data_IF_080658466081
#
_entry.id   IF_080658466081
#
_cell.length_a   1.000
_cell.length_b   1.000
_cell.length_c   1.000
_cell.angle_alpha   90.00
_cell.angle_beta   90.00
_cell.angle_gamma   90.00
#
_symmetry.space_group_name_H-M   'P 1'
#
loop_
_entity.id
_entity.type
_entity.pdbx_description
1 polymer ?
#
# COMPACT_ATOMS: atom_id res chain seq x y z
N UNK A 1 -39.95 10.22 72.76
CA UNK A 1 -38.67 9.48 72.87
C UNK A 1 -38.64 9.00 71.34
N UNK A 2 -38.13 9.33 70.47
CA UNK A 2 -37.77 8.80 68.83
C UNK A 2 -36.85 8.13 68.30
N UNK A 3 -36.64 6.40 68.33
CA UNK A 3 -35.95 5.74 68.09
C UNK A 3 -35.89 6.01 66.42
N UNK A 4 -34.14 6.68 66.60
CA UNK A 4 -33.58 6.55 65.06
C UNK A 4 -32.97 5.24 64.48
N UNK A 5 -33.47 4.44 63.55
CA UNK A 5 -32.96 3.59 63.02
C UNK A 5 -31.45 3.79 62.56
N UNK A 6 -30.36 2.80 63.16
CA UNK A 6 -29.21 2.61 62.08
C UNK A 6 -28.99 1.87 60.91
N UNK A 7 -29.05 2.90 59.82
CA UNK A 7 -28.45 2.39 58.34
C UNK A 7 -27.17 1.79 58.08
N UNK A 8 -26.93 0.64 57.97
CA UNK A 8 -25.99 -0.47 57.36
C UNK A 8 -26.02 0.23 55.93
N UNK A 9 -24.39 0.69 55.68
CA UNK A 9 -23.80 0.55 54.12
C UNK A 9 -23.58 -0.15 54.13
N UNK A 10 -24.05 -1.26 53.23
CA UNK A 10 -23.11 -2.14 52.68
C UNK A 10 -22.22 -2.12 51.44
N UNK A 11 -20.85 -1.99 51.42
CA UNK A 11 -20.18 -1.48 50.65
C UNK A 11 -19.85 -3.13 49.82
N UNK A 12 -20.65 -2.98 48.80
CA UNK A 12 -21.01 -4.00 47.43
C UNK A 12 -19.14 -3.55 47.03
N UNK A 13 -17.81 -4.52 47.15
CA UNK A 13 -17.14 -4.62 46.64
C UNK A 13 -17.43 -5.02 44.86
N UNK A 14 -16.76 -4.00 43.94
CA UNK A 14 -16.64 -3.92 42.71
C UNK A 14 -15.58 -5.29 42.38
N UNK A 15 -16.29 -6.42 42.03
CA UNK A 15 -15.56 -7.62 41.54
C UNK A 15 -15.07 -6.94 40.06
N UNK A 16 -13.76 -6.89 39.66
CA UNK A 16 -13.10 -6.63 38.52
C UNK A 16 -13.98 -7.64 37.37
N UNK A 17 -14.56 -7.10 36.43
CA UNK A 17 -15.17 -7.95 35.51
C UNK A 17 -14.11 -7.65 34.71
N UNK A 18 -12.91 -8.61 34.34
CA UNK A 18 -12.77 -9.15 33.12
C UNK A 18 -13.03 -8.64 32.17
N UNK A 19 -12.82 -7.70 31.42
CA UNK A 19 -12.78 -7.52 29.89
C UNK A 19 -12.72 -8.48 29.04
N UNK A 20 -13.29 -9.70 28.76
CA UNK A 20 -13.07 -11.07 28.37
C UNK A 20 -14.17 -10.89 27.14
N UNK A 21 -13.67 -10.81 25.75
CA UNK A 21 -14.63 -11.20 24.94
C UNK A 21 -14.92 -10.07 24.11
N UNK A 22 -13.84 -9.27 23.63
CA UNK A 22 -14.62 -8.67 21.92
C UNK A 22 -13.38 -9.18 21.22
N UNK A 23 -13.60 -10.58 21.13
CA UNK A 23 -12.55 -11.35 19.46
C UNK A 23 -14.23 -11.30 18.56
N UNK A 24 -14.24 -10.35 18.08
CA UNK A 24 -14.86 -10.20 16.60
C UNK A 24 -13.66 -9.89 15.56
N UNK A 25 -13.41 -10.98 14.79
CA UNK A 25 -12.41 -11.21 13.26
C UNK A 25 -12.64 -10.12 12.74
N UNK A 26 -11.67 -10.14 12.12
CA UNK A 26 -11.17 -8.71 11.07
C UNK A 26 -11.59 -7.34 11.41
N UNK A 27 -10.18 -6.85 12.09
CA UNK A 27 -9.69 -5.50 11.75
C UNK A 27 -8.53 -5.12 11.68
N UNK A 28 -7.74 -4.56 11.30
CA UNK A 28 -6.47 -3.65 10.88
C UNK A 28 -5.85 -3.10 12.61
N UNK A 29 -4.22 -2.88 12.44
CA UNK A 29 -4.15 -2.24 14.05
C UNK A 29 -4.66 -1.23 14.30
N UNK A 30 -4.62 0.11 13.53
CA UNK A 30 -4.98 1.04 13.59
C UNK A 30 -6.64 1.47 14.12
N UNK A 31 -6.48 2.03 15.32
CA UNK A 31 -7.92 2.75 15.67
C UNK A 31 -8.36 3.36 15.13
N UNK A 32 -9.71 4.39 15.37
CA UNK A 32 -10.48 5.48 14.75
C UNK A 32 -9.10 6.96 14.58
N UNK A 33 -8.58 7.03 16.00
CA UNK A 33 -7.98 8.42 16.37
C UNK A 33 -6.39 7.91 15.10
N UNK A 34 -5.90 6.65 15.27
CA UNK A 34 -4.79 6.45 14.18
C UNK A 34 -4.75 6.90 12.94
N UNK A 35 -6.07 6.33 12.44
CA UNK A 35 -6.43 6.41 10.90
C UNK A 35 -7.19 8.12 10.65
N UNK A 36 -7.44 8.50 11.26
CA UNK A 36 -8.19 9.95 11.20
C UNK A 36 -6.47 11.59 11.30
N UNK A 37 -5.59 11.04 12.00
CA UNK A 37 -4.19 11.54 11.72
C UNK A 37 -3.93 11.25 10.74
N UNK A 38 -3.82 9.89 10.12
CA UNK A 38 -3.22 9.45 9.18
C UNK A 38 -3.38 10.33 7.46
N UNK A 39 -5.15 10.43 8.06
CA UNK A 39 -5.34 11.03 6.28
C UNK A 39 -5.33 11.87 5.97
N UNK A 40 -4.16 12.90 6.81
CA UNK A 40 -4.05 14.52 6.15
C UNK A 40 -2.77 14.26 5.81
N UNK A 41 -2.05 13.22 6.33
CA UNK A 41 -1.20 12.82 5.93
C UNK A 41 -0.17 13.00 4.20
N UNK A 42 -1.75 13.23 3.10
CA UNK A 42 -1.44 13.53 1.88
C UNK A 42 -2.14 14.32 1.32
N UNK A 43 -1.92 14.61 0.27
CA UNK A 43 -2.52 15.70 -0.19
C UNK A 43 -2.97 15.66 -2.25
N UNK A 44 -3.69 15.69 -2.67
CA UNK A 44 -3.95 15.91 -4.25
C UNK A 44 -3.01 16.33 -4.96
N UNK A 45 -2.67 16.28 -5.79
CA UNK A 45 -2.51 17.43 -6.88
C UNK A 45 -2.90 18.81 -6.63
N UNK A 46 -3.18 20.28 -6.84
CA UNK A 46 -3.71 20.82 -6.89
C UNK A 46 -4.34 21.03 -8.21
N UNK A 47 -5.77 21.80 -8.27
CA UNK A 47 -5.70 22.10 -9.66
C UNK A 47 -5.13 23.02 -10.72
N UNK A 48 -4.95 22.73 -11.43
CA UNK A 48 -4.30 23.65 -12.54
C UNK A 48 -2.49 23.33 -12.14
N UNK A 49 -1.87 22.93 -11.26
CA UNK A 49 -0.65 22.95 -11.28
C UNK A 49 0.04 22.41 -11.85
N UNK A 50 1.75 21.84 -11.75
CA UNK A 50 2.84 21.41 -12.88
C UNK A 50 2.38 19.68 -12.31
N UNK A 51 1.88 19.50 -11.48
CA UNK A 51 1.51 18.21 -10.57
C UNK A 51 0.57 17.31 -11.65
N UNK A 52 -0.37 17.81 -11.71
CA UNK A 52 -1.71 17.67 -12.10
C UNK A 52 -1.34 17.50 -13.73
N UNK A 53 -0.73 18.54 -14.60
CA UNK A 53 -0.33 18.46 -16.17
C UNK A 53 0.43 17.52 -16.46
N UNK A 54 1.13 16.83 -15.09
CA UNK A 54 2.39 15.67 -15.27
C UNK A 54 1.42 14.51 -15.34
N UNK A 55 0.07 13.95 -14.92
CA UNK A 55 -0.74 13.14 -14.41
C UNK A 55 -1.19 13.19 -15.96
N UNK A 56 -1.78 14.29 -16.08
CA UNK A 56 -2.44 14.19 -17.50
C UNK A 56 -1.48 13.53 -19.05
N UNK A 57 -0.48 14.14 -18.91
CA UNK A 57 0.49 13.80 -19.73
C UNK A 57 1.20 12.49 -20.11
N UNK A 58 1.26 11.61 -18.79
CA UNK A 58 1.75 10.71 -18.35
C UNK A 58 0.26 9.59 -18.82
N UNK A 59 -0.92 9.86 -18.25
CA UNK A 59 -1.78 9.27 -18.58
C UNK A 59 -2.23 8.98 -20.28
N UNK A 60 -1.66 9.89 -20.87
CA UNK A 60 -2.33 9.81 -22.41
C UNK A 60 -0.80 9.68 -23.31
N UNK A 61 -0.05 9.93 -22.67
CA UNK A 61 1.46 8.86 -22.82
C UNK A 61 1.16 7.28 -23.16
N UNK A 62 1.06 6.70 -21.76
CA UNK A 62 0.59 5.27 -21.40
C UNK A 62 -0.36 4.50 -21.75
N UNK A 63 -1.14 5.47 -22.63
CA UNK A 63 -2.21 4.73 -23.92
C UNK A 63 -1.35 4.16 -25.27
N UNK A 64 0.21 4.55 -25.02
CA UNK A 64 0.69 4.04 -26.58
C UNK A 64 0.80 2.78 -26.36
N UNK A 65 1.10 2.35 -24.98
CA UNK A 65 1.30 0.77 -24.20
C UNK A 65 0.27 -0.23 -24.53
N UNK A 66 -0.89 0.32 -25.17
CA UNK A 66 -2.19 -0.93 -25.29
C UNK A 66 -2.00 -1.46 -26.12
N UNK A 67 -2.32 -2.72 -25.59
CA UNK A 67 -2.10 -4.28 -26.57
C UNK A 67 -0.80 -4.53 -26.40
N UNK A 68 0.30 -4.33 -25.65
CA UNK A 68 1.86 -4.08 -25.11
C UNK A 68 2.03 -5.27 -24.33
N UNK A 69 2.99 -6.20 -24.30
CA UNK A 69 3.00 -6.94 -23.38
C UNK A 69 3.22 -6.13 -22.00
N UNK A 70 3.63 -4.68 -21.61
CA UNK A 70 3.55 -3.82 -20.50
C UNK A 70 1.91 -4.06 -20.07
N UNK A 71 0.96 -3.88 -21.25
CA UNK A 71 -0.50 -3.78 -20.60
C UNK A 71 -0.66 -4.74 -20.39
N UNK A 72 -0.63 -6.10 -20.86
CA UNK A 72 -1.02 -7.38 -20.36
C UNK A 72 -0.88 -7.68 -19.33
N UNK A 73 0.52 -7.44 -18.34
CA UNK A 73 0.96 -7.54 -17.53
C UNK A 73 0.47 -6.42 -16.20
N UNK A 74 0.06 -4.64 -17.01
CA UNK A 74 -0.72 -4.22 -16.20
C UNK A 74 -2.24 -4.65 -15.86
N UNK A 75 -2.74 -5.08 -17.22
CA UNK A 75 -4.39 -5.99 -16.62
C UNK A 75 -4.00 -7.48 -15.41
N UNK A 76 -3.09 -7.86 -15.53
CA UNK A 76 -2.87 -9.06 -14.55
C UNK A 76 -2.74 -8.72 -12.71
N UNK A 77 -1.87 -7.51 -13.20
CA UNK A 77 -1.42 -6.46 -11.85
C UNK A 77 -2.77 -6.06 -11.22
N UNK A 78 -3.71 -6.16 -12.25
CA UNK A 78 -5.07 -4.78 -11.68
C UNK A 78 -5.87 -5.83 -11.64
N UNK A 79 -5.97 -7.46 -11.84
CA UNK A 79 -6.89 -8.20 -11.38
C UNK A 79 -6.18 -8.93 -10.07
N UNK A 80 -4.81 -9.23 -10.14
CA UNK A 80 -4.30 -10.03 -8.94
C UNK A 80 -5.18 -10.02 -7.70
N UNK A 81 -5.05 -11.30 -7.17
CA UNK A 81 -6.27 -11.36 -5.70
C UNK A 81 -4.83 -11.59 -4.37
N UNK A 82 -4.81 -11.50 -3.29
CA UNK A 82 -4.05 -10.96 -2.68
C UNK A 82 -2.90 -12.49 -2.35
N UNK A 83 -3.71 -13.69 -2.62
CA UNK A 83 -2.17 -14.56 -3.09
C UNK A 83 -1.83 -14.35 -3.90
N UNK A 84 -2.41 -13.83 -5.50
CA UNK A 84 -1.61 -13.95 -6.43
C UNK A 84 -0.68 -12.40 -6.55
N UNK A 85 -0.61 -11.70 -5.36
CA UNK A 85 0.04 -10.43 -5.52
C UNK A 85 1.15 -11.04 -4.54
N UNK A 86 0.87 -11.50 -3.72
CA UNK A 86 2.29 -12.36 -2.04
C UNK A 86 2.90 -13.17 -3.73
N UNK A 87 2.37 -14.34 -3.90
CA UNK A 87 3.19 -15.37 -4.88
C UNK A 87 4.12 -14.34 -6.04
N UNK A 88 3.71 -13.15 -6.27
CA UNK A 88 4.39 -12.57 -7.49
C UNK A 88 5.60 -11.79 -6.68
N UNK A 89 5.64 -11.48 -5.50
CA UNK A 89 6.93 -11.36 -4.94
C UNK A 89 8.08 -12.31 -4.78
N UNK A 90 8.00 -13.88 -5.21
CA UNK A 90 8.17 -14.87 -4.92
C UNK A 90 10.14 -15.02 -5.88
N UNK A 91 10.13 -13.97 -6.66
CA UNK A 91 11.42 -13.28 -7.27
C UNK A 91 12.09 -12.74 -7.04
N UNK A 92 11.14 -11.25 -6.62
CA UNK A 92 12.15 -10.38 -5.50
C UNK A 92 12.38 -10.60 -4.75
N UNK A 93 11.80 -11.69 -3.71
CA UNK A 93 12.68 -11.92 -2.05
C UNK A 93 13.51 -13.29 -2.71
N UNK A 94 13.54 -13.80 -3.31
CA UNK A 94 14.36 -14.73 -3.77
C UNK A 94 13.45 -16.48 -3.11
N UNK A 95 12.80 -16.34 -2.60
CA UNK A 95 11.79 -17.68 -1.88
C UNK A 95 10.15 -17.87 -2.80
N UNK A 96 10.00 -19.11 -2.39
CA UNK A 96 8.74 -19.49 -2.63
C UNK A 96 7.44 -18.69 -1.87
N UNK A 97 6.61 -17.52 -2.33
CA UNK A 97 6.02 -17.14 -0.93
C UNK A 97 4.58 -17.95 -1.34
N UNK A 98 4.36 -19.17 -0.59
CA UNK A 98 2.94 -19.90 -1.02
C UNK A 98 2.28 -19.41 0.31
N UNK A 99 1.21 -19.24 0.23
CA UNK A 99 0.59 -18.54 1.34
C UNK A 99 0.29 -19.52 2.31
N UNK A 100 -0.14 -20.71 1.62
CA UNK A 100 -0.53 -21.94 2.90
C UNK A 100 0.61 -22.55 3.83
N UNK A 101 1.60 -21.85 3.20
CA UNK A 101 2.94 -22.13 4.20
C UNK A 101 3.22 -21.28 5.23
N UNK A 102 2.98 -20.02 4.77
CA UNK A 102 2.98 -19.18 5.81
C UNK A 102 1.93 -18.20 6.39
N UNK A 103 0.72 -18.82 7.28
CA UNK A 103 -0.22 -18.36 7.89
C UNK A 103 0.06 -17.01 8.25
N UNK A 104 0.40 -17.12 9.55
CA UNK A 104 0.81 -15.75 9.90
C UNK A 104 1.35 -14.49 9.15
N UNK A 105 1.90 -14.91 8.37
CA UNK A 105 2.48 -14.12 7.34
C UNK A 105 1.17 -13.37 6.82
N UNK A 106 0.33 -14.16 5.76
CA UNK A 106 -1.05 -14.02 5.58
C UNK A 106 -2.05 -13.05 6.88
N UNK A 107 -2.20 -13.79 7.71
CA UNK A 107 -2.69 -12.39 8.62
C UNK A 107 -2.76 -11.57 9.00
N UNK A 108 -0.79 -11.13 9.53
CA UNK A 108 -0.46 -9.90 9.63
C UNK A 108 -0.86 -9.40 8.42
N UNK A 109 -0.80 -9.37 7.01
CA UNK A 109 -0.30 -8.54 6.09
C UNK A 109 -1.90 -8.51 5.35
N UNK A 110 -2.83 -9.39 5.93
CA UNK A 110 -4.40 -8.80 5.80
C UNK A 110 -4.37 -7.65 6.69
N UNK A 111 -4.32 -7.61 8.29
CA UNK A 111 -4.39 -6.37 9.17
C UNK A 111 -3.71 -5.56 9.00
N UNK A 112 -2.53 -5.19 8.17
CA UNK A 112 -1.94 -4.06 7.30
C UNK A 112 -2.75 -3.59 6.32
N UNK A 113 -3.54 -4.48 5.78
CA UNK A 113 -3.81 -3.75 4.03
C UNK A 113 -5.41 -3.49 4.82
N UNK A 114 -6.26 -4.18 5.33
CA UNK A 114 -6.89 -3.74 6.31
C UNK A 114 -6.71 -2.28 6.52
N UNK A 115 -6.11 -1.66 7.05
CA UNK A 115 -5.87 -0.58 7.66
C UNK A 115 -5.62 0.56 6.36
N UNK A 116 -4.87 0.01 5.18
CA UNK A 116 -4.71 0.65 4.20
C UNK A 116 -5.67 1.28 3.54
N UNK A 117 -6.05 -0.01 3.19
CA UNK A 117 -7.83 0.00 2.83
C UNK A 117 -8.68 1.15 3.54
N UNK A 118 -9.23 1.15 4.68
CA UNK A 118 -9.55 2.27 5.28
C UNK A 118 -9.09 3.46 5.14
N UNK A 119 -7.74 3.78 5.13
CA UNK A 119 -6.93 4.89 4.68
C UNK A 119 -7.47 5.58 3.56
N UNK A 120 -7.14 4.42 2.76
CA UNK A 120 -7.23 4.72 1.03
C UNK A 120 -8.69 5.22 0.98
N UNK A 121 -9.53 4.67 1.34
CA UNK A 121 -10.95 4.74 0.93
C UNK A 121 -11.63 6.11 2.02
N UNK A 122 -11.04 6.92 2.93
CA UNK A 122 -11.06 7.56 3.67
C UNK A 122 -10.77 9.17 2.89
N UNK A 123 -9.81 8.66 2.27
CA UNK A 123 -8.61 9.72 1.57
C UNK A 123 -9.80 9.95 0.17
N UNK A 124 -10.16 9.15 -0.21
CA UNK A 124 -10.50 8.98 -1.55
C UNK A 124 -11.96 9.55 -1.25
N UNK A 125 -12.82 9.35 -0.57
CA UNK A 125 -13.98 10.25 0.21
C UNK A 125 -13.95 11.61 0.25
N UNK A 126 -12.41 12.32 0.99
CA UNK A 126 -12.40 13.60 1.41
C UNK A 126 -12.19 14.21 -0.30
N UNK A 127 -10.82 13.77 -0.73
CA UNK A 127 -10.18 14.57 -1.93
C UNK A 127 -11.63 14.45 -3.46
N UNK A 128 -12.16 13.01 -3.49
CA UNK A 128 -13.14 12.84 -4.86
C UNK A 128 -12.15 13.58 -5.85
N UNK A 129 -11.01 12.87 -6.31
CA UNK A 129 -10.65 13.43 -7.74
C UNK A 129 -11.04 11.98 -8.59
N UNK A 130 -11.52 12.56 -9.75
CA UNK A 130 -12.11 11.40 -10.65
C UNK A 130 -10.87 10.50 -11.55
N UNK A 131 -11.21 9.63 -11.87
CA UNK A 131 -10.13 8.58 -12.19
C UNK A 131 -9.29 9.35 -13.80
N UNK A 132 -8.44 9.05 -14.01
CA UNK A 132 -7.72 9.72 -15.45
C UNK A 132 -8.49 9.13 -16.55
N UNK A 133 -9.13 8.47 -16.58
CA UNK A 133 -9.31 7.90 -17.82
C UNK A 133 -11.11 9.13 -18.34
N UNK A 134 -11.50 9.17 -17.00
CA UNK A 134 -12.98 10.04 -16.80
C UNK A 134 -12.42 11.37 -17.58
N UNK A 135 -11.42 11.72 -16.75
CA UNK A 135 -11.16 13.01 -16.53
C UNK A 135 -10.76 13.62 -17.82
N UNK A 136 -9.98 12.81 -18.41
CA UNK A 136 -9.04 13.68 -19.62
C UNK A 136 -9.04 12.64 -21.10
N UNK A 137 -10.17 11.73 -21.24
CA UNK A 137 -10.71 10.92 -22.25
C UNK A 137 -9.41 9.82 -22.58
N UNK A 138 -9.52 8.68 -22.34
CA UNK A 138 -8.55 7.57 -23.21
C UNK A 138 -9.24 5.99 -22.73
N UNK A 139 -8.17 5.02 -23.74
CA UNK A 139 -9.08 3.81 -23.06
C UNK A 139 -8.04 3.39 -21.56
N UNK A 140 -8.88 2.98 -21.21
CA UNK A 140 -8.36 1.71 -19.59
C UNK A 140 -8.45 0.47 -19.69
N UNK A 141 -7.66 -0.05 -19.06
CA UNK A 141 -7.56 -1.20 -19.20
C UNK A 141 -8.68 -2.27 -18.40
N UNK A 142 -8.95 -1.67 -17.56
CA UNK A 142 -10.65 -2.18 -17.05
C UNK A 142 -11.03 -0.83 -16.65
N UNK A 143 -12.74 -0.86 -16.42
CA UNK A 143 -13.28 -0.04 -15.64
C UNK A 143 -13.24 -0.14 -13.79
N UNK A 144 -12.88 0.74 -13.30
CA UNK A 144 -13.32 0.84 -11.59
C UNK A 144 -14.10 1.81 -10.98
N UNK A 145 -14.83 1.06 -10.12
CA UNK A 145 -15.58 2.19 -9.67
C UNK A 145 -14.82 3.18 -8.28
N UNK A 146 -15.30 4.17 -8.18
CA UNK A 146 -14.54 5.45 -7.06
C UNK A 146 -13.60 6.04 -7.89
N UNK A 147 -12.55 6.96 -7.13
CA UNK A 147 -11.95 7.97 -6.84
C UNK A 147 -10.18 7.42 -7.24
N UNK A 148 -9.84 8.76 -7.96
CA UNK A 148 -8.05 8.32 -8.00
C UNK A 148 -7.73 8.41 -6.58
N UNK A 149 -7.20 8.94 -6.29
CA UNK A 149 -6.40 9.55 -5.30
C UNK A 149 -6.95 9.19 -4.09
N UNK A 150 -5.78 8.30 -3.04
CA UNK A 150 -4.42 7.61 -3.51
C UNK A 150 -4.61 6.29 -4.33
N UNK A 151 -4.12 5.75 -4.41
CA UNK A 151 -4.34 4.46 -5.48
C UNK A 151 -4.18 3.00 -4.29
N UNK A 152 -5.29 2.29 -3.81
CA UNK A 152 -5.28 1.58 -3.11
C UNK A 152 -4.76 0.11 -3.63
N UNK A 153 -4.56 -0.10 -4.67
CA UNK A 153 -3.89 -1.29 -4.81
C UNK A 153 -2.34 -0.86 -4.96
N UNK A 154 -2.08 0.20 -5.51
CA UNK A 154 -0.35 0.13 -5.22
C UNK A 154 -0.24 0.74 -3.75
N UNK A 155 -0.93 0.97 -2.73
CA UNK A 155 -1.28 1.30 -1.59
C UNK A 155 -0.53 -0.33 -1.03
N UNK A 156 -1.82 -1.19 -1.45
CA UNK A 156 -1.63 -2.49 -0.96
C UNK A 156 -0.36 -2.78 -1.50
N UNK A 157 0.36 -3.01 -2.39
CA UNK A 157 1.61 -3.40 -3.57
C UNK A 157 2.86 -2.92 -2.53
N UNK A 158 2.75 -2.15 -1.97
CA UNK A 158 3.99 -0.62 -1.21
C UNK A 158 3.83 -1.38 0.02
N UNK A 159 2.25 -1.36 0.40
CA UNK A 159 2.53 -2.05 1.95
C UNK A 159 2.89 -3.70 2.12
N UNK A 160 3.05 -4.59 1.48
CA UNK A 160 3.16 -6.28 1.27
C UNK A 160 4.99 -5.77 1.07
N UNK A 161 5.25 -5.01 0.16
CA UNK A 161 7.18 -5.02 0.12
C UNK A 161 7.41 -4.13 1.27
N UNK A 162 7.11 -3.24 1.94
CA UNK A 162 7.23 -2.75 3.55
C UNK A 162 7.16 -3.98 4.25
N UNK A 163 6.57 -5.13 4.54
CA UNK A 163 6.70 -6.00 5.02
C UNK A 163 7.22 -7.03 5.02
N UNK A 164 7.76 -7.15 4.02
CA UNK A 164 8.46 -8.47 3.12
C UNK A 164 9.91 -7.92 3.41
N UNK A 165 10.47 -6.68 3.32
CA UNK A 165 11.32 -6.14 4.05
C UNK A 165 12.13 -6.26 5.48
N UNK A 166 11.03 -6.71 6.51
CA UNK A 166 11.35 -6.72 7.42
C UNK A 166 11.97 -8.11 7.79
N UNK A 167 11.74 -9.13 6.91
CA UNK A 167 11.94 -10.47 6.55
C UNK A 167 13.37 -10.61 5.70
N UNK A 168 13.15 -9.94 4.56
CA UNK A 168 14.33 -10.22 3.98
C UNK A 168 14.98 -8.75 3.27
N UNK A 169 15.64 -8.03 4.46
CA UNK A 169 16.33 -6.76 4.29
C UNK A 169 17.58 -7.02 3.34
N UNK A 170 18.19 -7.69 2.85
CA UNK A 170 18.97 -8.12 1.89
C UNK A 170 18.25 -7.64 0.71
N UNK A 171 17.03 -8.08 0.12
CA UNK A 171 16.41 -8.29 -0.79
C UNK A 171 15.74 -7.11 -1.09
N UNK A 172 16.07 -5.58 -0.14
CA UNK A 172 15.23 -4.23 -0.13
C UNK A 172 15.11 -3.98 -1.62
N UNK A 173 16.13 -4.06 -2.54
CA UNK A 173 16.28 -2.96 -3.95
C UNK A 173 15.14 -3.69 -4.48
N UNK A 174 15.60 -5.25 -4.96
CA UNK A 174 14.05 -6.07 -5.86
C UNK A 174 12.94 -6.19 -5.18
N UNK A 175 12.41 -6.15 -3.87
CA UNK A 175 11.34 -5.90 -3.77
C UNK A 175 10.80 -4.96 -3.87
N UNK A 176 11.44 -3.34 -3.36
CA UNK A 176 10.82 -2.22 -3.80
C UNK A 176 10.35 -2.07 -5.26
N UNK A 177 11.29 -2.58 -6.21
CA UNK A 177 11.82 -2.66 -7.49
C UNK A 177 10.30 -3.00 -7.77
N UNK A 178 10.14 -4.59 -7.40
CA UNK A 178 9.00 -4.95 -8.28
C UNK A 178 7.60 -4.32 -7.40
N UNK A 179 7.49 -4.01 -6.05
CA UNK A 179 6.17 -2.82 -5.65
C UNK A 179 6.17 -2.20 -6.61
N UNK A 180 7.08 -1.58 -6.94
CA UNK A 180 6.99 -0.46 -7.64
C UNK A 180 6.50 -0.36 -9.41
N UNK A 181 7.25 -1.64 -10.22
CA UNK A 181 6.28 -1.75 -11.21
C UNK A 181 4.74 -2.40 -10.92
N UNK A 182 4.74 -3.20 -10.07
CA UNK A 182 3.07 -2.99 -9.86
C UNK A 182 2.29 -2.01 -9.45
N UNK A 183 2.55 -1.46 -8.80
CA UNK A 183 2.01 0.04 -8.70
C UNK A 183 1.96 1.13 -9.92
N UNK A 184 3.13 0.65 -10.72
CA UNK A 184 3.23 1.05 -12.10
C UNK A 184 1.89 1.09 -12.80
N UNK A 185 1.71 -0.48 -12.84
CA UNK A 185 0.78 -1.05 -13.40
C UNK A 185 -0.77 0.07 -13.87
N UNK A 186 -0.86 0.51 -12.42
CA UNK A 186 -2.04 1.11 -11.79
C UNK A 186 -2.18 2.31 -13.27
N UNK A 187 -0.94 3.03 -13.31
CA UNK A 187 -1.13 4.13 -14.26
C UNK A 187 -1.22 3.47 -15.91
N UNK A 188 -0.51 2.67 -16.02
CA UNK A 188 -0.41 2.47 -17.48
C UNK A 188 -1.84 1.14 -17.62
N UNK A 189 -2.15 0.80 -16.56
CA UNK A 189 -3.94 0.47 -17.36
C UNK A 189 -5.03 1.80 -16.99
N UNK A 190 -4.50 2.89 -16.55
CA UNK A 190 -5.21 4.35 -16.67
C UNK A 190 -5.86 4.14 -16.12
N UNK A 191 -6.39 3.22 -14.56
CA UNK A 191 -7.14 3.41 -13.65
C UNK A 191 -6.51 4.56 -12.29
N UNK A 192 -5.34 5.04 -12.36
CA UNK A 192 -4.97 5.82 -11.59
C UNK A 192 -3.84 7.01 -12.23
N UNK A 193 -3.45 8.15 -11.68
CA UNK A 193 -2.31 9.06 -12.34
C UNK A 193 -1.41 8.65 -11.81
N UNK A 194 -0.14 9.53 -11.84
CA UNK A 194 1.17 8.84 -11.55
C UNK A 194 0.76 9.23 -10.06
N UNK A 195 0.81 10.75 -9.53
CA UNK A 195 0.55 11.46 -8.69
C UNK A 195 -0.36 10.39 -6.91
N UNK A 196 -1.21 9.64 -7.61
CA UNK A 196 -2.03 8.97 -7.30
C UNK A 196 -1.05 7.79 -6.41
N UNK A 197 -0.32 7.11 -7.12
CA UNK A 197 0.20 6.01 -7.21
C UNK A 197 1.73 6.54 -6.06
N UNK A 198 2.53 7.35 -6.92
CA UNK A 198 3.31 7.69 -5.94
C UNK A 198 3.94 7.85 -4.68
N UNK A 199 2.42 8.89 -4.40
CA UNK A 199 1.96 8.74 -2.72
C UNK A 199 2.43 7.95 -1.59
N UNK A 200 1.92 6.68 -2.45
CA UNK A 200 1.63 5.55 -2.02
C UNK A 200 3.27 4.90 -1.39
N UNK A 201 4.50 5.05 -1.98
CA UNK A 201 5.41 4.38 -1.71
C UNK A 201 5.43 5.43 -0.25
N UNK A 202 5.74 6.76 0.05
CA UNK A 202 5.72 6.90 1.46
C UNK A 202 4.65 6.86 2.22
N UNK A 203 3.61 6.91 1.70
CA UNK A 203 2.30 6.58 2.64
C UNK A 203 2.04 5.66 3.16
N UNK A 204 2.24 3.86 2.59
CA UNK A 204 2.48 2.81 3.33
C UNK A 204 3.89 2.99 4.24
N UNK A 205 5.43 3.40 4.05
CA UNK A 205 6.00 3.60 4.67
C UNK A 205 5.59 4.09 6.04
N UNK A 206 5.09 5.53 6.52
CA UNK A 206 4.28 5.99 7.45
C UNK A 206 3.17 4.95 8.14
N UNK A 207 2.87 4.08 7.76
CA UNK A 207 1.91 3.45 8.05
C UNK A 207 2.88 2.42 8.50
N UNK A 208 3.34 1.44 7.98
CA UNK A 208 4.56 0.43 8.85
C UNK A 208 4.97 1.53 10.00
N UNK A 209 5.77 2.13 9.90
CA UNK A 209 6.21 2.84 10.75
C UNK A 209 5.34 3.77 12.32
N UNK A 210 4.11 3.39 11.84
CA UNK A 210 3.37 3.56 12.51
C UNK A 210 2.82 2.50 13.77
N UNK A 211 2.50 1.32 12.72
CA UNK A 211 2.44 -0.17 12.61
C UNK A 211 3.21 -0.74 13.96
N UNK A 212 4.38 -0.28 13.65
CA UNK A 212 6.01 -1.39 14.24
C UNK A 212 5.83 -0.62 15.98
N UNK A 213 4.92 0.50 16.32
CA UNK A 213 4.98 1.29 17.71
C UNK A 213 4.07 0.51 18.69
N UNK A 214 3.13 -0.66 17.48
CA UNK A 214 2.47 -1.44 18.25
C UNK A 214 2.72 -2.43 18.97
N UNK A 215 2.60 -2.72 20.18
CA UNK A 215 2.52 -4.43 20.51
C UNK A 215 2.00 -5.52 19.81
N UNK A 216 1.06 -5.07 19.74
CA UNK A 216 -0.11 -6.62 18.80
C UNK A 216 0.56 -6.56 17.38
N UNK A 217 1.43 -5.43 16.71
CA UNK A 217 1.76 -5.55 15.18
C UNK A 217 3.29 -6.34 15.74
N UNK A 218 3.92 -6.25 16.69
CA UNK A 218 5.38 -6.46 16.94
C UNK A 218 5.28 -8.07 17.23
N UNK A 219 3.63 -8.40 18.28
CA UNK A 219 3.35 -9.63 18.54
C UNK A 219 3.32 -10.64 17.19
N UNK A 220 2.44 -10.19 15.98
CA UNK A 220 1.66 -10.85 14.85
C UNK A 220 3.67 -10.59 14.22
N UNK A 221 4.66 -9.62 14.15
CA UNK A 221 5.60 -9.76 13.62
C UNK A 221 6.19 -11.07 14.05
N UNK A 222 6.48 -11.39 15.07
CA UNK A 222 7.43 -12.08 15.85
C UNK A 222 6.34 -13.46 15.29
N UNK A 223 5.59 -13.79 15.34
CA UNK A 223 4.72 -14.91 14.75
C UNK A 223 5.20 -15.38 13.59
N UNK A 224 5.12 -14.61 12.48
CA UNK A 224 5.39 -14.59 11.15
C UNK A 224 6.87 -14.81 10.98
N UNK A 225 7.93 -14.56 11.89
CA UNK A 225 9.08 -15.08 11.43
C UNK A 225 9.97 -16.50 11.31
N UNK A 226 9.33 -17.30 12.46
CA UNK A 226 9.27 -18.39 12.19
C UNK A 226 9.02 -19.53 11.07
N UNK A 227 7.79 -18.87 9.93
CA UNK A 227 7.59 -19.48 9.10
C UNK A 227 8.46 -18.70 7.85
N UNK A 228 8.29 -17.50 7.86
CA UNK A 228 9.69 -16.79 6.85
C UNK A 228 10.86 -17.78 7.03
N UNK A 229 11.08 -18.22 7.89
CA UNK A 229 13.03 -18.50 8.16
C UNK A 229 12.58 -19.86 7.82
N UNK A 230 11.53 -20.72 7.62
CA UNK A 230 11.37 -21.64 6.85
C UNK A 230 10.71 -22.16 5.32
N UNK A 231 11.22 -21.06 4.52
CA UNK A 231 10.59 -20.69 3.00
C UNK A 231 11.22 -21.73 2.50
N UNK A 232 11.23 -22.11 1.01
CA UNK A 232 11.84 -22.71 0.44
C UNK A 232 12.42 -21.29 -0.31
N UNK A 233 13.69 -21.50 -0.74
CA UNK A 233 14.48 -20.60 -1.66
C UNK A 233 13.96 -21.00 -3.22
N UNK A 234 14.39 -20.54 -4.44
CA UNK A 234 14.65 -20.58 -5.43
C UNK A 234 15.84 -21.27 -5.59
N UNK A 235 15.94 -22.57 -6.20
CA UNK A 235 17.20 -23.32 -6.56
C UNK A 235 17.89 -22.62 -8.08
N UNK A 236 17.14 -21.99 -8.65
CA UNK A 236 17.58 -20.76 -9.35
C UNK A 236 16.86 -19.40 -10.19
N UNK A 237 16.92 -18.97 -8.87
CA UNK A 237 16.85 -17.70 -8.63
C UNK A 237 16.56 -16.77 -10.48
N UNK A 238 18.09 -17.13 -11.11
CA UNK A 238 18.31 -16.32 -12.45
C UNK A 238 17.31 -16.95 -13.38
N UNK A 239 17.50 -18.26 -13.98
CA UNK A 239 16.17 -18.91 -14.89
C UNK A 239 15.50 -18.78 -14.55
N UNK A 240 14.50 -18.89 -13.22
CA UNK A 240 13.16 -18.74 -12.91
C UNK A 240 13.10 -17.14 -13.25
N UNK A 241 13.71 -15.89 -12.52
CA UNK A 241 13.19 -14.94 -12.54
C UNK A 241 13.45 -13.42 -13.74
N UNK A 242 14.09 -14.46 -14.27
CA UNK A 242 15.13 -13.80 -16.40
C UNK A 242 13.62 -13.81 -16.40
N UNK A 243 12.42 -13.71 -16.34
CA UNK A 243 11.04 -13.57 -17.64
C UNK A 243 10.45 -12.21 -17.16
N UNK A 244 11.34 -11.17 -15.59
CA UNK A 244 10.82 -10.35 -15.40
C UNK A 244 11.56 -9.13 -16.24
N UNK A 245 11.37 -8.92 -17.45
CA UNK A 245 12.58 -8.14 -18.23
C UNK A 245 13.01 -7.30 -17.51
N UNK A 246 14.03 -6.55 -16.84
CA UNK A 246 14.67 -5.38 -16.56
C UNK A 246 14.06 -4.28 -17.71
N UNK A 247 13.55 -4.29 -18.71
CA UNK A 247 12.73 -2.99 -19.07
C UNK A 247 11.28 -3.04 -18.75
N UNK A 248 10.88 -3.52 -17.97
CA UNK A 248 9.92 -2.72 -16.91
C UNK A 248 10.27 -1.67 -15.82
N UNK A 249 10.07 -0.32 -16.98
CA UNK A 249 10.28 1.02 -16.46
C UNK A 249 10.99 1.37 -16.41
N UNK A 250 11.64 2.11 -16.88
CA UNK A 250 13.03 3.13 -16.77
C UNK A 250 11.53 3.94 -15.75
N UNK A 251 11.95 4.28 -14.71
CA UNK A 251 11.06 4.58 -13.28
C UNK A 251 10.54 6.15 -14.17
N UNK A 252 8.90 5.87 -14.00
CA UNK A 252 8.78 7.52 -14.59
C UNK A 252 9.57 8.27 -15.12
N UNK A 253 10.58 8.55 -16.13
CA UNK A 253 11.17 9.03 -16.38
C UNK A 253 11.25 9.92 -18.11
N UNK A 254 9.74 10.79 -17.97
CA UNK A 254 9.69 11.67 -18.33
C UNK A 254 10.60 12.64 -17.89
N UNK A 255 11.87 12.27 -18.29
CA UNK A 255 12.73 13.43 -18.49
C UNK A 255 12.07 14.95 -19.35
N UNK A 256 11.05 15.63 -18.43
CA UNK A 256 10.47 16.63 -18.94
C UNK A 256 12.21 17.37 -18.91
N UNK A 257 12.73 17.89 -20.14
CA UNK A 257 13.37 18.76 -20.67
C UNK A 257 12.83 19.58 -19.89
N UNK A 258 13.30 20.17 -18.96
CA UNK A 258 13.15 21.31 -18.55
C UNK A 258 14.29 21.87 -17.72
N UNK A 259 15.57 22.30 -19.22
CA UNK A 259 16.19 22.97 -18.64
C UNK A 259 15.61 24.44 -18.43
N UNK A 260 15.72 24.92 -17.45
CA UNK A 260 16.53 25.95 -16.94
C UNK A 260 16.69 26.59 -17.79
N UNK A 261 16.00 27.81 -18.72
CA UNK A 261 17.07 29.05 -18.49
C UNK A 261 16.89 30.03 -17.39
N UNK A 262 17.97 29.85 -16.18
CA UNK A 262 18.38 30.50 -15.60
C UNK A 262 19.86 31.05 -16.26
N UNK A 263 20.30 31.69 -16.48
CA UNK A 263 20.81 32.53 -16.95
C UNK A 263 21.75 32.68 -15.37
N UNK A 264 22.81 31.90 -15.33
CA UNK A 264 24.08 32.82 -14.24
C UNK A 264 24.10 33.70 -15.00
N UNK A 265 24.17 34.90 -14.24
CA UNK A 265 24.40 36.17 -14.95
C UNK A 265 25.00 36.39 -13.26
N UNK A 266 26.44 36.49 -12.82
CA UNK A 266 27.09 37.61 -12.38
C UNK A 266 26.45 38.56 -11.26
N UNK A 267 27.34 37.94 -10.17
CA UNK A 267 28.12 39.26 -9.16
C UNK A 267 29.43 38.81 -8.64
N UNK A 268 30.28 39.06 -8.90
CA UNK A 268 31.65 38.56 -8.06
C UNK A 268 31.89 38.78 -6.50
#
# INVERSE_FOLDING_TARGET
MRKTKKLTIAVLGCATLFCSGYYMGGGGYLNRYGEQRMVLNITPPPVGSAEQQRDEKVFLKTRTYKDSARWKQAINDANATQTELIQSFGCATGYRLEPKNMPNFVKLFTKINDDAERLTRKSKKEFKIPRPYIAYGGASCKTSAGYDYPSGHAMEGWTLARLLVEFFPERRASIFAHARSFAESRVICGVHSVSAVEVDEDYSEKLINRLKKLPAFQDDLSNARSEMGKLEKWSDVNAKCEKFPAEYVKPFSIRMSLSRHYSAEVVR
#
